data_IF_461697492176
#
_entry.id   IF_461697492176
#
_cell.length_a   1.000
_cell.length_b   1.000
_cell.length_c   1.000
_cell.angle_alpha   90.00
_cell.angle_beta   90.00
_cell.angle_gamma   90.00
#
_symmetry.space_group_name_H-M   'P 1'
#
loop_
_entity.id
_entity.type
_entity.pdbx_description
1 polymer ?
#
# COMPACT_ATOMS: atom_id res chain seq x y z
N UNK A 1 -29.01 -1.46 7.06
CA UNK A 1 -26.96 -0.35 7.12
C UNK A 1 -26.74 -0.55 5.70
N UNK A 2 -26.13 1.06 5.62
CA UNK A 2 -25.65 1.21 3.90
C UNK A 2 -24.42 0.16 3.82
N UNK A 3 -24.10 -0.80 3.05
CA UNK A 3 -22.91 -1.06 2.60
C UNK A 3 -21.99 -0.46 2.09
N UNK A 4 -21.07 -0.13 3.16
CA UNK A 4 -19.95 0.98 2.88
C UNK A 4 -18.84 -0.15 2.12
N UNK A 5 -18.91 0.53 1.08
CA UNK A 5 -17.68 -0.39 0.02
C UNK A 5 -16.47 0.80 -0.14
N UNK A 6 -14.89 -0.15 -0.75
CA UNK A 6 -13.81 1.22 -1.03
C UNK A 6 -13.74 0.25 -2.32
N UNK A 7 -15.02 0.46 -3.62
CA UNK A 7 -14.73 -0.02 -4.70
C UNK A 7 -14.20 1.27 -5.45
N UNK A 8 -14.44 0.89 -7.24
CA UNK A 8 -14.44 2.26 -7.74
C UNK A 8 -14.89 3.15 -7.37
N UNK A 9 -14.25 4.49 -7.63
CA UNK A 9 -15.07 6.31 -8.26
C UNK A 9 -15.75 6.27 -9.39
N UNK A 10 -16.83 7.06 -9.22
CA UNK A 10 -17.91 6.50 -10.61
C UNK A 10 -16.60 7.38 -11.71
N UNK A 11 -15.77 8.23 -11.65
CA UNK A 11 -15.24 8.56 -12.77
C UNK A 11 -14.15 7.97 -13.06
N UNK A 12 -13.68 7.09 -12.24
CA UNK A 12 -12.03 6.22 -12.21
C UNK A 12 -12.20 5.71 -13.42
N UNK A 13 -12.99 5.09 -14.05
CA UNK A 13 -13.03 4.37 -15.68
C UNK A 13 -12.64 5.38 -16.81
N UNK A 14 -13.42 6.88 -16.68
CA UNK A 14 -13.08 7.71 -17.68
C UNK A 14 -11.68 7.96 -17.57
N UNK A 15 -11.37 8.21 -16.24
CA UNK A 15 -10.01 8.26 -15.52
C UNK A 15 -8.42 7.31 -16.08
N UNK A 16 -8.76 6.24 -15.66
CA UNK A 16 -7.76 5.03 -15.88
C UNK A 16 -8.40 3.76 -17.29
N UNK A 17 -9.38 3.60 -17.44
CA UNK A 17 -10.38 2.73 -18.04
C UNK A 17 -9.76 2.29 -19.54
N UNK A 18 -9.14 3.47 -20.63
CA UNK A 18 -9.05 3.73 -22.09
C UNK A 18 -7.84 3.09 -21.73
N UNK A 19 -7.30 1.98 -23.17
CA UNK A 19 -5.32 1.88 -23.20
C UNK A 19 -5.02 3.17 -23.69
N UNK A 20 -5.56 3.98 -24.44
CA UNK A 20 -4.64 5.58 -24.39
C UNK A 20 -4.90 5.83 -23.31
N UNK A 21 -4.94 5.90 -22.03
CA UNK A 21 -4.89 6.84 -21.27
C UNK A 21 -3.93 6.17 -20.71
N UNK A 22 -3.83 4.94 -20.49
CA UNK A 22 -2.81 3.88 -20.02
C UNK A 22 -1.50 3.78 -20.14
N UNK A 23 -1.37 3.85 -21.10
CA UNK A 23 -0.31 4.07 -21.99
C UNK A 23 0.32 5.64 -21.80
N UNK A 24 -0.33 6.64 -21.82
CA UNK A 24 0.47 8.25 -21.32
C UNK A 24 0.50 8.08 -19.93
N UNK A 25 -0.10 7.59 -18.98
CA UNK A 25 0.63 7.38 -17.72
C UNK A 25 1.62 6.49 -17.40
N UNK A 26 2.07 5.10 -18.64
CA UNK A 26 3.18 4.65 -18.71
C UNK A 26 4.40 5.88 -18.77
N UNK A 27 4.49 7.01 -19.66
CA UNK A 27 5.18 8.17 -20.37
C UNK A 27 5.39 9.43 -19.20
N UNK A 28 4.14 9.02 -18.73
CA UNK A 28 4.15 9.99 -17.75
C UNK A 28 4.72 10.01 -16.54
N UNK A 29 4.91 8.34 -16.51
CA UNK A 29 5.91 7.36 -15.21
C UNK A 29 7.38 7.99 -15.37
N UNK A 30 7.62 7.72 -16.58
CA UNK A 30 8.81 7.78 -17.35
C UNK A 30 9.82 9.16 -16.87
N UNK A 31 8.46 10.04 -17.00
CA UNK A 31 9.15 11.54 -16.82
C UNK A 31 9.51 11.71 -15.65
N UNK A 32 8.41 11.57 -14.98
CA UNK A 32 8.64 11.88 -13.73
C UNK A 32 10.06 10.80 -12.72
N UNK A 33 9.87 9.62 -13.36
CA UNK A 33 11.45 9.16 -12.60
C UNK A 33 12.39 9.94 -13.71
N UNK A 34 12.82 10.41 -14.48
CA UNK A 34 13.41 10.67 -14.78
C UNK A 34 14.16 12.57 -13.89
N UNK A 35 13.02 12.90 -13.85
CA UNK A 35 12.86 14.67 -13.21
C UNK A 35 13.37 14.18 -11.40
N UNK A 36 12.76 13.11 -11.03
CA UNK A 36 13.17 12.53 -9.51
C UNK A 36 14.67 11.70 -9.43
N UNK A 37 15.25 11.56 -10.34
CA UNK A 37 16.09 10.97 -10.22
C UNK A 37 17.38 12.12 -10.35
N UNK A 38 17.00 13.44 -10.88
CA UNK A 38 17.76 14.81 -10.99
C UNK A 38 17.33 15.42 -9.63
N UNK A 39 17.00 14.67 -8.63
CA UNK A 39 16.56 15.94 -7.24
C UNK A 39 15.58 17.02 -7.54
N UNK A 40 14.69 17.01 -8.68
CA UNK A 40 13.77 17.70 -8.45
C UNK A 40 12.71 17.39 -7.05
N UNK A 41 12.20 18.51 -6.91
CA UNK A 41 11.42 18.19 -6.05
C UNK A 41 10.13 17.71 -6.45
N UNK A 42 9.36 16.44 -5.90
CA UNK A 42 8.29 15.75 -5.84
C UNK A 42 6.71 16.85 -6.23
N UNK A 43 6.73 17.93 -5.80
CA UNK A 43 5.55 18.19 -5.63
C UNK A 43 5.72 19.51 -6.95
N UNK A 44 7.27 19.68 -7.37
CA UNK A 44 7.49 20.24 -8.78
C UNK A 44 7.42 19.48 -10.20
N UNK A 45 7.82 18.24 -10.02
CA UNK A 45 8.02 17.27 -11.11
C UNK A 45 6.50 16.59 -11.56
N UNK A 46 5.69 16.69 -10.18
CA UNK A 46 3.69 15.99 -10.26
C UNK A 46 3.17 17.03 -11.16
N UNK A 47 3.73 18.42 -10.88
CA UNK A 47 3.08 19.51 -11.61
C UNK A 47 3.48 19.75 -13.30
N UNK A 48 4.58 19.59 -13.27
CA UNK A 48 5.23 19.88 -14.82
C UNK A 48 5.15 18.63 -15.29
N UNK A 49 4.97 17.61 -14.82
CA UNK A 49 4.81 16.16 -15.57
C UNK A 49 3.00 16.56 -15.87
N UNK A 50 2.81 16.72 -14.77
CA UNK A 50 1.05 16.81 -14.93
C UNK A 50 0.34 17.42 -15.87
N UNK A 51 0.60 18.87 -16.20
CA UNK A 51 0.83 19.94 -17.22
C UNK A 51 1.10 19.45 -18.35
N UNK A 52 2.25 18.98 -18.63
CA UNK A 52 2.24 18.07 -20.22
C UNK A 52 1.53 17.48 -20.46
N UNK A 53 0.93 16.49 -19.36
CA UNK A 53 0.30 15.20 -20.23
C UNK A 53 -0.91 15.84 -19.97
N UNK A 54 -1.41 16.79 -19.65
CA UNK A 54 -2.87 17.34 -19.16
C UNK A 54 -3.61 16.41 -18.40
N UNK A 55 -3.12 16.11 -17.21
CA UNK A 55 -3.45 15.35 -16.11
C UNK A 55 -4.38 16.11 -14.90
N UNK A 56 -5.75 15.10 -14.59
CA UNK A 56 -6.17 15.85 -13.49
C UNK A 56 -5.54 15.64 -11.99
N UNK A 57 -6.14 16.29 -11.34
CA UNK A 57 -5.45 16.22 -9.81
C UNK A 57 -5.72 14.60 -9.80
N UNK A 58 -6.44 13.93 -9.80
CA UNK A 58 -6.29 12.48 -9.01
C UNK A 58 -5.50 11.62 -10.09
N UNK A 59 -5.19 12.02 -11.49
CA UNK A 59 -4.27 11.30 -12.24
C UNK A 59 -2.95 11.70 -11.78
N UNK A 60 -2.77 12.97 -11.31
CA UNK A 60 -1.75 12.95 -10.79
C UNK A 60 -1.58 12.79 -9.56
N UNK A 61 -2.01 12.65 -8.27
CA UNK A 61 -2.06 11.40 -7.40
C UNK A 61 -1.82 10.33 -7.76
N UNK A 62 -2.19 9.84 -8.49
CA UNK A 62 -2.02 8.37 -9.36
C UNK A 62 -0.22 8.49 -9.52
N UNK A 63 0.35 9.18 -10.54
CA UNK A 63 1.65 9.31 -10.96
C UNK A 63 2.55 9.47 -10.20
N UNK A 64 1.77 10.43 -8.74
CA UNK A 64 3.08 10.66 -8.36
C UNK A 64 2.82 9.61 -6.93
N UNK A 65 2.27 8.68 -6.55
CA UNK A 65 2.40 7.66 -6.02
C UNK A 65 2.76 6.22 -6.87
N UNK A 66 2.80 6.51 -8.17
CA UNK A 66 3.80 5.25 -8.52
C UNK A 66 4.75 5.50 -9.50
N UNK A 67 5.56 6.76 -8.92
CA UNK A 67 6.77 7.56 -9.54
C UNK A 67 7.91 7.09 -8.56
N UNK A 68 9.14 6.63 -8.40
CA UNK A 68 10.14 7.00 -8.01
C UNK A 68 11.28 7.31 -8.27
N UNK A 69 12.77 7.75 -8.19
CA UNK A 69 13.97 7.91 -8.60
C UNK A 69 14.70 6.39 -9.48
N UNK A 70 15.61 6.25 -9.88
CA UNK A 70 15.96 5.13 -10.28
C UNK A 70 16.60 4.67 -8.98
N UNK A 71 17.56 5.82 -8.49
CA UNK A 71 18.29 5.12 -6.97
C UNK A 71 17.21 4.77 -5.87
N UNK A 72 16.09 5.51 -5.65
CA UNK A 72 14.87 5.05 -4.94
C UNK A 72 14.72 3.57 -5.38
N UNK A 73 13.95 2.83 -6.36
CA UNK A 73 13.86 1.93 -6.98
C UNK A 73 14.69 1.01 -6.95
N UNK A 74 16.08 1.27 -7.09
CA UNK A 74 17.15 0.39 -6.73
C UNK A 74 17.62 -0.15 -5.71
N UNK A 75 17.68 1.21 -4.45
CA UNK A 75 17.34 0.97 -3.06
C UNK A 75 16.60 0.20 -2.53
N UNK A 76 15.40 0.23 -2.41
CA UNK A 76 13.42 -0.45 -2.07
C UNK A 76 14.15 -1.67 -2.60
N UNK A 77 14.38 -2.56 -3.72
CA UNK A 77 14.83 -3.52 -4.59
C UNK A 77 16.26 -4.45 -3.60
N UNK A 78 16.97 -4.13 -3.08
CA UNK A 78 18.03 -4.37 -2.25
C UNK A 78 17.84 -4.79 -1.13
N UNK A 79 16.61 -3.63 -0.43
CA UNK A 79 16.20 -3.85 0.62
C UNK A 79 14.96 -5.25 0.91
N UNK A 80 14.22 -5.05 -0.12
CA UNK A 80 13.44 -6.36 -0.71
C UNK A 80 13.61 -7.67 -0.20
N UNK A 81 12.73 -8.57 0.95
CA UNK A 81 12.70 -9.75 0.92
C UNK A 81 11.73 -10.72 0.01
N UNK A 82 12.40 -11.61 -0.05
CA UNK A 82 11.40 -12.78 -0.92
C UNK A 82 10.80 -13.49 0.34
N UNK A 83 9.37 -14.24 -0.12
CA UNK A 83 8.41 -15.16 0.94
C UNK A 83 9.43 -15.89 2.12
N UNK A 84 10.15 -16.78 1.54
CA UNK A 84 10.88 -17.72 1.97
C UNK A 84 12.29 -17.02 3.01
N UNK A 85 12.60 -15.77 3.07
CA UNK A 85 12.98 -15.16 4.40
C UNK A 85 12.07 -14.44 5.35
N UNK A 86 11.24 -14.80 5.31
CA UNK A 86 9.73 -14.77 6.70
C UNK A 86 10.12 -15.79 7.49
N UNK A 87 10.03 -16.63 7.26
CA UNK A 87 10.06 -17.73 8.24
C UNK A 87 11.00 -17.41 9.43
N UNK A 88 9.82 -18.09 10.65
CA UNK A 88 10.69 -17.45 12.10
C UNK A 88 10.84 -16.09 12.47
N UNK A 89 10.87 -15.15 11.18
CA UNK A 89 10.96 -13.81 11.21
C UNK A 89 9.96 -12.75 12.36
N UNK A 90 10.39 -11.74 13.15
CA UNK A 90 9.46 -10.40 13.19
C UNK A 90 9.00 -9.91 12.18
N UNK A 91 7.59 -9.19 11.80
CA UNK A 91 7.81 -8.26 11.20
C UNK A 91 6.85 -7.17 11.92
N UNK A 92 6.62 -5.93 11.03
CA UNK A 92 5.86 -4.83 11.71
C UNK A 92 4.74 -4.42 10.44
N UNK A 93 3.62 -4.09 10.90
CA UNK A 93 2.51 -3.45 9.62
C UNK A 93 2.23 -2.22 10.15
N UNK A 94 2.32 -1.55 9.01
CA UNK A 94 2.09 -0.34 8.49
C UNK A 94 0.17 -0.64 8.61
N UNK A 95 -0.50 -0.88 9.84
CA UNK A 95 -2.10 -1.48 9.08
C UNK A 95 -3.15 -0.26 8.49
N UNK A 96 -3.15 0.49 8.83
CA UNK A 96 -3.86 1.25 7.38
C UNK A 96 -3.14 1.25 6.32
N UNK A 97 -2.40 1.42 6.03
CA UNK A 97 -1.50 1.39 4.80
C UNK A 97 -1.63 0.13 3.71
N UNK A 98 -1.84 -1.29 4.66
CA UNK A 98 -1.97 -2.33 4.45
C UNK A 98 -3.36 -2.78 4.18
N UNK A 99 -4.44 -2.34 4.93
CA UNK A 99 -5.56 -2.81 4.95
C UNK A 99 -6.76 -1.95 3.75
N UNK A 100 -6.49 -0.32 3.53
CA UNK A 100 -6.27 0.50 2.44
C UNK A 100 -6.37 0.18 0.68
N UNK A 101 -5.32 -1.00 0.74
CA UNK A 101 -4.82 -1.22 -0.17
C UNK A 101 -5.90 -2.76 -0.77
N UNK A 102 -5.54 -3.04 0.40
CA UNK A 102 -6.55 -4.67 -0.27
C UNK A 102 -8.00 -4.52 0.23
N UNK A 103 -8.28 -3.44 0.90
CA UNK A 103 -9.72 -3.69 1.24
C UNK A 103 -10.07 -2.76 -0.44
N UNK A 104 -9.70 -2.38 -1.04
CA UNK A 104 -9.56 -1.04 -2.83
C UNK A 104 -9.44 -2.31 -2.99
N UNK A 105 -8.84 -3.42 -3.43
CA UNK A 105 -8.51 -4.76 -4.30
C UNK A 105 -9.65 -5.39 -3.69
N UNK A 106 -10.34 -5.86 -2.79
CA UNK A 106 -11.21 -6.54 -2.41
C UNK A 106 -12.75 -6.24 -3.18
N UNK A 107 -12.84 -4.71 -3.39
CA UNK A 107 -14.20 -3.83 -3.59
C UNK A 107 -13.77 -3.91 -4.86
N UNK A 108 -12.85 -4.16 -5.96
CA UNK A 108 -13.06 -3.90 -7.58
C UNK A 108 -12.41 -2.27 -7.63
N UNK A 109 -11.54 -2.07 -7.01
CA UNK A 109 -11.26 -0.59 -6.74
C UNK A 109 -9.98 -0.21 -8.28
N UNK A 110 -9.73 0.81 -8.33
CA UNK A 110 -8.55 0.37 -9.36
C UNK A 110 -7.61 0.55 -8.16
N UNK A 111 -6.17 -0.29 -8.72
CA UNK A 111 -4.73 0.15 -7.83
C UNK A 111 -3.66 0.31 -8.88
N UNK A 112 -2.67 0.89 -8.20
CA UNK A 112 -1.90 1.42 -9.44
C UNK A 112 -0.40 0.84 -8.82
N UNK A 113 -0.25 -0.14 -9.57
CA UNK A 113 1.40 -0.93 -9.06
C UNK A 113 2.49 0.29 -9.70
N UNK A 114 3.14 0.66 -8.82
CA UNK A 114 4.42 1.93 -8.74
C UNK A 114 5.66 0.92 -9.56
N UNK A 115 6.63 2.14 -9.77
CA UNK A 115 7.86 1.45 -10.36
C UNK A 115 8.59 0.55 -9.23
N UNK A 116 8.45 0.54 -8.46
CA UNK A 116 8.66 -0.72 -7.25
C UNK A 116 7.84 -1.77 -6.74
N UNK A 117 6.99 -1.64 -8.05
CA UNK A 117 5.99 -3.18 -7.57
C UNK A 117 5.30 -3.25 -6.31
N UNK A 118 5.38 -2.21 -5.47
CA UNK A 118 4.21 -1.63 -4.60
C UNK A 118 2.81 -1.60 -5.36
N UNK A 119 2.00 -1.81 -4.51
CA UNK A 119 0.56 -1.72 -5.08
C UNK A 119 -0.15 -0.45 -4.37
N UNK A 120 -0.91 0.57 -4.65
CA UNK A 120 -1.62 2.17 -3.84
C UNK A 120 -2.98 2.07 -4.32
N UNK A 121 -3.79 2.28 -3.56
CA UNK A 121 -4.87 3.26 -4.25
C UNK A 121 -4.75 4.79 -3.80
N UNK A 122 -5.75 5.32 -4.29
CA UNK A 122 -5.85 6.83 -4.04
C UNK A 122 -6.91 7.02 -2.83
N UNK A 123 -7.33 5.94 -2.17
CA UNK A 123 -8.50 6.14 -1.34
C UNK A 123 -7.27 6.21 0.15
N UNK A 124 -6.71 7.40 0.65
CA UNK A 124 -5.86 7.50 1.68
C UNK A 124 -6.89 7.93 2.96
N UNK A 125 -6.26 7.41 4.15
CA UNK A 125 -7.14 7.99 5.42
C UNK A 125 -6.81 9.23 5.43
N UNK A 126 -7.73 10.19 5.89
CA UNK A 126 -8.18 11.69 6.45
C UNK A 126 -8.43 11.61 7.65
N UNK A 127 -8.06 11.65 8.97
CA UNK A 127 -8.89 11.86 9.96
C UNK A 127 -9.89 10.62 10.66
N UNK A 128 -10.58 9.98 9.51
CA UNK A 128 -11.15 8.84 10.41
C UNK A 128 -10.88 7.94 9.11
N UNK A 129 -11.21 6.43 10.03
CA UNK A 129 -10.54 5.00 8.99
C UNK A 129 -12.10 4.90 9.59
N UNK A 130 -13.26 4.07 8.60
CA UNK A 130 -14.49 3.64 8.33
C UNK A 130 -14.07 2.27 7.85
N UNK A 131 -14.43 1.12 8.89
CA UNK A 131 -14.26 -0.33 8.48
C UNK A 131 -15.19 -0.70 7.33
N UNK A 132 -15.19 -1.13 6.52
CA UNK A 132 -15.80 -1.72 5.16
C UNK A 132 -16.28 -2.92 5.56
N UNK A 133 -17.20 -3.93 4.50
CA UNK A 133 -17.44 -4.88 4.38
C UNK A 133 -16.01 -5.94 4.76
N UNK A 134 -15.54 -5.36 3.38
CA UNK A 134 -13.89 -6.40 3.36
C UNK A 134 -13.17 -6.01 4.03
N UNK A 135 -12.94 -5.79 5.75
CA UNK A 135 -11.80 -5.50 6.67
C UNK A 135 -11.71 -6.69 6.72
N UNK A 136 -12.97 -7.44 7.42
CA UNK A 136 -12.71 -8.76 8.21
C UNK A 136 -11.97 -9.96 7.25
N UNK A 137 -12.21 -9.94 5.80
CA UNK A 137 -11.77 -10.51 4.76
C UNK A 137 -10.32 -10.52 4.27
N UNK A 138 -9.94 -9.52 4.17
CA UNK A 138 -8.61 -9.07 4.39
C UNK A 138 -7.71 -9.26 5.46
N UNK A 139 -8.21 -9.11 6.82
CA UNK A 139 -7.36 -9.00 7.62
C UNK A 139 -6.99 -11.44 7.84
N UNK A 140 -8.34 -11.56 7.32
CA UNK A 140 -8.34 -13.59 7.90
C UNK A 140 -7.35 -13.88 6.12
N UNK A 141 -6.92 -12.96 5.15
CA UNK A 141 -6.35 -13.15 3.90
C UNK A 141 -4.99 -13.19 4.34
N UNK A 142 -4.58 -11.75 5.69
CA UNK A 142 -3.14 -11.96 5.79
C UNK A 142 -2.82 -12.46 7.13
N UNK A 143 -3.65 -12.99 7.95
CA UNK A 143 -3.14 -14.00 8.76
C UNK A 143 -3.27 -15.26 8.24
N UNK A 144 -3.99 -16.02 7.56
CA UNK A 144 -3.27 -17.33 6.70
C UNK A 144 -2.22 -17.15 6.09
N UNK A 145 -2.17 -16.16 4.55
CA UNK A 145 -0.89 -16.15 4.76
C UNK A 145 0.59 -16.32 5.16
N UNK A 146 0.33 -14.93 6.19
CA UNK A 146 1.30 -15.48 7.17
C UNK A 146 1.59 -16.38 7.75
N UNK A 147 0.67 -17.34 8.15
CA UNK A 147 1.13 -18.37 9.05
C UNK A 147 1.38 -19.85 7.85
N UNK A 148 0.88 -19.97 6.63
CA UNK A 148 1.43 -20.56 5.02
C UNK A 148 3.10 -20.08 5.58
N UNK A 149 3.69 -18.94 5.94
CA UNK A 149 4.93 -18.24 5.97
C UNK A 149 5.73 -19.05 6.79
N UNK A 150 5.07 -19.54 7.67
CA UNK A 150 5.79 -19.48 9.12
C UNK A 150 6.18 -18.26 9.66
N UNK A 151 5.44 -17.35 9.85
CA UNK A 151 6.20 -15.74 10.53
C UNK A 151 6.13 -15.92 11.90
N UNK A 152 7.08 -16.21 12.33
CA UNK A 152 7.19 -15.57 13.90
C UNK A 152 6.64 -15.08 14.34
N UNK A 153 6.67 -13.62 14.41
CA UNK A 153 5.88 -12.76 15.41
C UNK A 153 5.05 -11.26 14.40
N UNK A 154 4.21 -11.19 14.38
CA UNK A 154 3.40 -9.73 13.36
C UNK A 154 3.22 -8.87 14.35
N UNK A 155 3.50 -7.98 14.14
CA UNK A 155 3.28 -6.22 14.85
C UNK A 155 2.21 -5.20 14.01
N UNK A 156 0.97 -5.24 14.27
CA UNK A 156 0.58 -4.25 13.96
C UNK A 156 0.46 -3.14 14.51
N UNK A 157 0.60 -1.92 13.15
CA UNK A 157 1.17 -0.62 14.35
C UNK A 157 -0.26 0.28 13.22
N UNK A 158 -0.89 1.01 14.42
CA UNK A 158 -1.88 1.74 13.58
C UNK A 158 -1.91 3.22 14.13
N UNK A 159 -2.28 4.30 13.49
CA UNK A 159 -2.10 5.68 13.72
C UNK A 159 -2.93 6.12 15.26
N UNK A 160 -2.16 6.46 15.72
CA UNK A 160 -3.00 6.72 17.22
C UNK A 160 -4.33 7.88 17.21
N UNK A 161 -3.83 8.72 16.90
CA UNK A 161 -4.99 9.87 16.45
C UNK A 161 -5.99 9.54 15.02
N UNK A 162 -5.85 8.79 14.56
CA UNK A 162 -6.69 7.89 13.36
C UNK A 162 -7.88 7.59 13.90
N UNK A 163 -9.35 8.45 14.20
CA UNK A 163 -10.76 7.75 14.86
C UNK A 163 -11.08 6.31 14.20
N UNK A 164 -11.26 5.34 15.31
CA UNK A 164 -11.92 4.41 15.23
C UNK A 164 -10.48 3.55 15.36
N UNK A 165 -9.33 3.61 15.31
CA UNK A 165 -7.89 2.76 15.44
C UNK A 165 -7.94 2.15 17.21
N UNK A 166 -8.35 2.39 18.40
CA UNK A 166 -8.85 1.41 19.07
C UNK A 166 -9.68 0.75 19.10
N UNK A 167 -10.78 1.00 18.49
CA UNK A 167 -11.81 -0.25 18.10
C UNK A 167 -11.12 -1.15 17.23
N UNK A 168 -10.81 -0.78 15.96
CA UNK A 168 -9.84 -1.84 15.04
C UNK A 168 -8.69 -2.71 15.62
N UNK A 169 -8.09 -1.93 16.98
CA UNK A 169 -7.09 -2.64 17.72
C UNK A 169 -7.72 -4.10 18.37
N UNK A 170 -9.14 -3.57 18.90
CA UNK A 170 -9.81 -4.65 19.72
C UNK A 170 -10.39 -5.97 18.99
N UNK A 171 -10.34 -5.61 17.39
CA UNK A 171 -10.89 -6.48 16.38
C UNK A 171 -9.81 -7.21 15.91
N UNK A 172 -9.05 -6.67 15.34
CA UNK A 172 -7.61 -7.41 15.24
C UNK A 172 -7.05 -8.38 16.12
N UNK A 173 -7.08 -8.50 17.65
CA UNK A 173 -7.08 -9.16 18.32
C UNK A 173 -7.86 -10.05 19.00
N UNK A 174 -9.11 -9.92 18.77
CA UNK A 174 -10.27 -11.00 18.67
C UNK A 174 -10.24 -11.61 17.34
N UNK A 175 -9.47 -11.70 16.36
CA UNK A 175 -9.94 -12.08 15.08
C UNK A 175 -8.43 -13.03 15.15
N UNK A 176 -7.45 -12.58 15.54
CA UNK A 176 -5.82 -13.55 16.34
C UNK A 176 -5.98 -14.62 16.91
N UNK A 177 -7.08 -14.24 18.14
CA UNK A 177 -7.13 -14.96 19.16
C UNK A 177 -8.35 -16.45 18.52
N UNK A 178 -9.37 -16.12 17.81
CA UNK A 178 -10.07 -16.85 17.21
C UNK A 178 -9.64 -17.84 16.36
N UNK A 179 -8.19 -17.64 15.57
CA UNK A 179 -7.72 -18.27 14.39
C UNK A 179 -6.28 -18.53 14.59
N UNK A 180 -6.14 -17.82 15.89
CA UNK A 180 -4.05 -18.40 16.18
C UNK A 180 -3.44 -17.88 15.86
N UNK A 181 -3.13 -16.80 15.59
CA UNK A 181 -2.54 -15.99 14.90
C UNK A 181 -1.78 -15.35 16.21
N UNK A 182 -0.50 -15.26 15.92
CA UNK A 182 0.75 -14.88 16.45
C UNK A 182 0.81 -13.22 16.21
N UNK A 183 -0.54 -12.31 16.76
CA UNK A 183 0.19 -11.15 16.40
C UNK A 183 -0.34 -10.15 17.52
N UNK A 184 0.09 -9.51 17.51
CA UNK A 184 0.20 -7.82 18.33
C UNK A 184 -0.08 -6.87 18.05
N UNK A 185 -0.76 -6.32 18.37
CA UNK A 185 -1.32 -4.89 17.84
C UNK A 185 -1.28 -3.27 19.16
N UNK A 186 -0.40 -2.49 18.28
CA UNK A 186 0.13 -1.13 19.03
C UNK A 186 -0.63 -0.35 18.18
N UNK A 187 -0.75 1.05 19.12
CA UNK A 187 -1.37 2.28 18.59
C UNK A 187 -0.08 3.25 18.78
N UNK A 188 0.29 4.17 17.78
CA UNK A 188 1.23 4.99 17.84
C UNK A 188 1.47 5.98 17.63
N UNK A 189 1.69 7.57 17.80
CA UNK A 189 1.54 8.22 17.04
C UNK A 189 2.27 8.78 16.36
N UNK A 190 3.07 8.18 15.92
CA UNK A 190 4.11 7.73 14.92
C UNK A 190 4.37 6.78 14.32
N UNK A 191 3.60 5.97 13.64
CA UNK A 191 3.44 4.70 13.35
C UNK A 191 4.75 4.38 12.31
N UNK A 192 4.65 5.56 11.15
CA UNK A 192 5.67 5.59 10.06
C UNK A 192 7.34 5.92 10.78
N UNK A 193 7.76 6.33 11.42
CA UNK A 193 8.66 6.38 12.49
C UNK A 193 9.18 5.39 13.24
N UNK A 194 8.33 4.57 13.79
CA UNK A 194 8.61 3.50 14.38
C UNK A 194 8.58 2.32 13.35
N UNK A 195 7.97 1.75 12.48
CA UNK A 195 8.22 1.19 11.20
C UNK A 195 9.64 1.20 10.41
N UNK A 196 10.13 2.36 10.18
CA UNK A 196 11.20 2.91 9.27
C UNK A 196 12.43 2.59 10.27
N UNK A 197 12.09 3.18 11.39
CA UNK A 197 13.50 2.59 12.84
C UNK A 197 13.35 1.29 13.29
N UNK A 198 12.62 0.77 12.65
CA UNK A 198 12.66 -0.71 13.66
C UNK A 198 13.90 -1.62 12.82
N UNK A 199 14.52 -2.45 13.86
CA UNK A 199 15.20 -3.95 13.12
C UNK A 199 14.09 -5.08 12.82
N UNK A 200 12.87 -4.89 12.78
CA UNK A 200 11.75 -5.80 12.23
C UNK A 200 11.53 -5.47 10.86
N UNK A 201 11.31 -6.66 10.00
CA UNK A 201 10.69 -6.56 8.33
C UNK A 201 9.63 -5.76 8.54
N UNK A 202 9.62 -4.38 7.85
CA UNK A 202 8.79 -3.27 7.70
C UNK A 202 7.48 -4.19 5.99
N UNK A 203 5.97 -3.60 6.76
CA UNK A 203 5.31 -4.80 5.55
C UNK A 203 4.64 -2.98 5.70
N UNK A 204 4.73 -2.63 4.42
CA UNK A 204 4.20 -0.85 3.83
C UNK A 204 4.34 -0.94 2.20
N UNK A 205 3.63 -0.11 1.68
CA UNK A 205 3.92 0.64 -0.06
C UNK A 205 3.82 2.13 0.51
N UNK A 206 4.18 2.78 1.89
CA UNK A 206 4.46 3.92 2.08
C UNK A 206 6.07 3.87 1.26
N UNK A 207 6.17 5.25 0.60
CA UNK A 207 7.66 5.37 -0.04
C UNK A 207 8.60 6.04 0.85
N UNK A 208 8.19 6.61 2.37
CA UNK A 208 9.02 7.37 2.98
C UNK A 208 9.46 6.03 3.98
N UNK A 209 8.65 5.00 4.15
CA UNK A 209 8.75 4.21 4.97
C UNK A 209 9.84 2.78 4.56
N UNK A 210 9.60 2.76 2.96
CA UNK A 210 10.17 2.05 2.01
C UNK A 210 11.76 2.14 1.92
N UNK A 211 11.91 3.72 2.00
CA UNK A 211 13.10 3.68 1.85
C UNK A 211 13.79 4.12 3.01
N UNK A 212 13.62 3.86 4.11
CA UNK A 212 14.33 4.18 5.48
C UNK A 212 14.63 2.51 5.96
N UNK A 213 13.50 1.77 5.99
CA UNK A 213 13.09 0.34 6.82
C UNK A 213 14.83 -0.53 6.38
N UNK A 214 15.03 -1.05 7.25
CA UNK A 214 16.39 -1.60 7.04
C UNK A 214 16.28 -2.93 5.98
N UNK A 215 14.92 -3.65 5.92
CA UNK A 215 14.18 -4.24 5.38
C UNK A 215 12.99 -4.97 5.08
N UNK A 216 12.13 -4.92 4.23
CA UNK A 216 10.78 -4.60 4.32
C UNK A 216 10.09 -5.66 2.70
N UNK A 217 9.10 -6.33 3.48
CA UNK A 217 8.44 -7.30 2.40
C UNK A 217 7.06 -6.66 1.51
N UNK A 218 7.06 -6.88 0.03
CA UNK A 218 6.11 -6.64 -0.27
C UNK A 218 4.39 -7.61 -0.27
N UNK A 219 3.81 -7.82 1.11
CA UNK A 219 2.87 -8.51 1.39
C UNK A 219 1.57 -8.56 0.63
N UNK A 220 1.23 -6.75 0.39
CA UNK A 220 -0.13 -6.26 -0.98
C UNK A 220 0.29 -7.17 -1.81
N UNK A 221 1.62 -6.79 -2.58
CA UNK A 221 1.61 -7.61 -3.59
C UNK A 221 1.64 -9.00 -4.18
N UNK A 222 2.15 -9.72 -2.76
CA UNK A 222 1.78 -11.51 -2.74
C UNK A 222 0.44 -11.55 -2.63
N UNK A 223 -0.28 -10.66 -2.06
CA UNK A 223 -1.44 -11.56 -1.75
C UNK A 223 -2.64 -11.01 -2.94
N UNK A 224 -2.26 -9.88 -3.76
CA UNK A 224 -2.87 -9.19 -4.71
C UNK A 224 -2.98 -10.64 -5.75
N UNK A 225 -1.33 -10.41 -6.32
CA UNK A 225 -1.25 -11.50 -7.65
C UNK A 225 -1.35 -12.98 -7.37
N UNK A 226 -1.82 -13.53 -6.04
CA UNK A 226 -1.91 -14.65 -5.51
C UNK A 226 -3.01 -15.22 -5.25
N UNK A 227 -4.06 -14.23 -4.53
CA UNK A 227 -4.97 -14.80 -4.01
C UNK A 227 -6.35 -13.59 -3.71
N UNK A 228 -6.43 -12.64 -5.18
CA UNK A 228 -7.35 -11.88 -5.23
C UNK A 228 -6.99 -11.63 -6.33
N UNK A 229 -8.51 -11.86 -7.63
CA UNK A 229 -9.18 -11.76 -9.09
C UNK A 229 -9.33 -10.55 -8.82
N UNK A 230 -8.20 -9.56 -9.68
CA UNK A 230 -8.28 -8.27 -9.86
C UNK A 230 -8.41 -7.94 -11.40
N UNK A 231 -9.45 -6.83 -12.01
CA UNK A 231 -9.23 -6.61 -13.26
C UNK A 231 -9.22 -5.00 -13.55
N UNK A 232 -8.77 -4.06 -12.50
CA UNK A 232 -8.53 -2.58 -12.51
C UNK A 232 -7.13 -2.42 -12.12
N UNK A 233 -5.83 -3.21 -12.36
CA UNK A 233 -5.06 -2.58 -12.06
C UNK A 233 -4.29 -1.41 -13.08
N UNK A 234 -3.25 -0.47 -12.72
CA UNK A 234 -2.62 0.39 -13.69
C UNK A 234 -1.29 0.01 -13.23
N UNK A 235 -0.66 -0.81 -14.67
CA UNK A 235 0.61 -0.64 -14.57
C UNK A 235 2.06 0.27 -14.50
N UNK A 236 2.65 0.76 -14.44
CA UNK A 236 3.56 1.48 -15.07
C UNK A 236 4.72 1.24 -15.78
N UNK A 237 4.42 -0.31 -16.21
CA UNK A 237 5.77 -0.88 -17.49
C UNK A 237 4.92 -1.61 -18.52
#
# INVERSE_FOLDING_TARGET
MTTRNRGKEGSDDKLFGTSKMQQLIKEALQDMSYLLSRDYADKSAVQLVGNRYRLNVRQQKAIRGMSASVTQVEQRKLSELSVNQLVGREIMIDGFNLLIVLESALSGAYLFKGMDNCYRDLSGVHGSYKRVQQTEKALLLIGDFLKECAVGKVTWVFDKPVSNSGRLKTRVRELAEAHGFNWEVILDNNPDKLLAESNKIAISSDAWILDRAKRWFNLAGDLIENKIEITTIIESY
#
